data_IF_896017887435
#
_entry.id   IF_896017887435
#
_cell.length_a   1.000
_cell.length_b   1.000
_cell.length_c   1.000
_cell.angle_alpha   90.00
_cell.angle_beta   90.00
_cell.angle_gamma   90.00
#
_symmetry.space_group_name_H-M   'P 1'
#
loop_
_entity.id
_entity.type
_entity.pdbx_description
1 polymer ?
#
# COMPACT_ATOMS: atom_id res chain seq x y z
N UNK A 1 17.81 -25.09 0.53
CA UNK A 1 16.69 -25.36 1.82
C UNK A 1 17.19 -24.06 2.75
N UNK A 2 16.24 -23.29 3.17
CA UNK A 2 16.01 -22.36 3.86
C UNK A 2 15.48 -22.70 5.20
N UNK A 3 15.80 -22.16 6.40
CA UNK A 3 15.21 -22.10 7.87
C UNK A 3 13.92 -21.17 8.07
N UNK A 4 13.01 -21.32 8.92
CA UNK A 4 12.17 -20.61 9.17
C UNK A 4 12.87 -19.47 10.42
N UNK A 5 12.90 -18.02 10.17
CA UNK A 5 13.73 -17.32 11.45
C UNK A 5 12.86 -17.77 12.51
N UNK A 6 11.51 -18.32 12.55
CA UNK A 6 10.40 -18.41 14.11
C UNK A 6 10.74 -19.68 14.30
N UNK A 7 11.56 -20.57 14.01
CA UNK A 7 11.95 -22.06 14.09
C UNK A 7 12.66 -23.02 13.43
N UNK A 8 13.53 -23.25 14.36
CA UNK A 8 14.77 -23.82 13.03
C UNK A 8 14.39 -25.55 12.97
N UNK A 9 12.93 -26.08 12.80
CA UNK A 9 12.86 -26.95 12.67
C UNK A 9 12.05 -27.21 11.39
N UNK A 10 11.61 -25.82 10.29
CA UNK A 10 10.86 -25.86 9.42
C UNK A 10 11.86 -25.60 8.49
N UNK A 11 11.85 -26.52 7.52
CA UNK A 11 12.64 -25.94 6.33
C UNK A 11 11.93 -26.08 5.46
N UNK A 12 12.61 -25.24 4.27
CA UNK A 12 11.71 -25.19 2.79
C UNK A 12 12.69 -25.19 1.66
N UNK A 13 12.68 -25.18 0.61
CA UNK A 13 13.13 -24.53 -0.34
C UNK A 13 12.83 -22.77 -0.21
N UNK A 14 13.62 -21.95 -1.12
CA UNK A 14 14.18 -20.51 -0.71
C UNK A 14 12.78 -19.81 -1.50
N UNK A 15 11.88 -19.99 -2.51
CA UNK A 15 11.14 -19.89 -3.40
C UNK A 15 9.77 -19.71 -2.80
N UNK A 16 9.91 -21.03 -2.03
CA UNK A 16 8.84 -20.94 -1.13
C UNK A 16 8.81 -20.35 -0.05
N UNK A 17 9.97 -19.47 0.94
CA UNK A 17 9.65 -19.18 1.98
C UNK A 17 8.85 -17.93 2.50
N UNK A 18 8.52 -17.07 1.40
CA UNK A 18 8.01 -15.82 1.60
C UNK A 18 6.44 -16.54 1.61
N UNK A 19 5.75 -17.20 1.15
CA UNK A 19 4.34 -18.29 1.21
C UNK A 19 4.73 -18.63 2.47
N UNK A 20 5.35 -19.50 3.12
CA UNK A 20 5.81 -20.33 4.45
C UNK A 20 5.77 -19.05 5.32
N UNK A 21 6.28 -17.73 5.33
CA UNK A 21 6.16 -17.07 6.75
C UNK A 21 4.87 -16.37 6.92
N UNK A 22 3.94 -16.00 5.35
CA UNK A 22 2.92 -16.04 5.38
C UNK A 22 1.72 -16.89 6.69
N UNK A 23 2.05 -17.93 6.32
CA UNK A 23 1.03 -18.83 6.89
C UNK A 23 1.79 -19.67 8.29
N UNK A 24 2.77 -19.54 8.53
CA UNK A 24 3.90 -19.47 9.61
C UNK A 24 2.77 -19.88 10.64
N UNK A 25 2.89 -20.93 11.63
CA UNK A 25 2.21 -20.73 13.16
C UNK A 25 2.97 -20.25 13.86
N UNK A 26 4.46 -20.39 13.86
CA UNK A 26 5.16 -19.71 14.81
C UNK A 26 5.18 -18.13 14.58
N UNK A 27 4.99 -17.71 13.51
CA UNK A 27 4.84 -16.40 13.41
C UNK A 27 4.06 -15.53 13.94
N UNK A 28 2.48 -16.00 14.17
CA UNK A 28 1.86 -15.68 14.92
C UNK A 28 1.69 -15.58 16.45
N UNK A 29 2.88 -16.83 16.83
CA UNK A 29 3.17 -16.72 18.58
C UNK A 29 4.29 -15.21 18.81
N UNK A 30 4.98 -15.80 18.09
CA UNK A 30 6.13 -14.55 18.05
C UNK A 30 6.30 -13.46 17.03
N UNK A 31 4.95 -13.23 17.05
CA UNK A 31 5.29 -11.43 16.06
C UNK A 31 5.14 -10.59 17.07
N UNK A 32 5.34 -10.51 18.62
CA UNK A 32 5.38 -9.98 19.39
C UNK A 32 7.05 -9.48 19.85
N UNK A 33 7.63 -10.58 19.04
CA UNK A 33 9.61 -10.53 19.40
C UNK A 33 10.61 -10.10 17.67
N UNK A 34 9.20 -10.03 17.06
CA UNK A 34 10.33 -10.19 15.54
C UNK A 34 9.41 -8.75 14.79
N UNK A 35 10.14 -7.99 14.10
CA UNK A 35 10.21 -6.99 13.14
C UNK A 35 9.86 -7.50 11.43
N UNK A 36 9.21 -6.56 10.90
CA UNK A 36 9.38 -7.23 9.13
C UNK A 36 10.19 -6.23 8.61
N UNK A 37 11.53 -6.58 8.12
CA UNK A 37 12.30 -4.96 6.83
C UNK A 37 11.07 -4.36 6.32
N UNK A 38 11.34 -3.10 6.01
CA UNK A 38 10.37 -2.49 5.31
C UNK A 38 10.83 -2.75 3.62
N UNK A 39 12.14 -2.77 3.84
CA UNK A 39 12.92 -3.01 2.55
C UNK A 39 12.69 -4.75 1.80
N UNK A 40 12.83 -5.29 2.81
CA UNK A 40 12.50 -6.86 1.94
C UNK A 40 11.57 -7.33 2.84
N UNK A 41 10.66 -8.40 2.48
CA UNK A 41 9.44 -8.56 3.20
C UNK A 41 9.97 -10.03 3.62
N UNK A 42 11.42 -10.56 3.07
CA UNK A 42 11.99 -12.13 3.78
C UNK A 42 12.55 -11.91 4.70
N UNK A 43 12.94 -10.66 5.19
CA UNK A 43 13.76 -9.96 6.88
C UNK A 43 12.80 -9.86 7.51
N UNK A 44 12.83 -11.05 8.52
CA UNK A 44 11.98 -11.04 9.89
C UNK A 44 13.25 -11.01 10.88
N UNK A 45 13.39 -10.40 11.40
CA UNK A 45 14.27 -9.53 12.43
C UNK A 45 14.26 -9.70 13.75
N UNK A 46 14.60 -9.74 14.71
CA UNK A 46 14.33 -9.35 16.23
C UNK A 46 14.25 -8.00 16.93
N UNK A 47 13.01 -7.81 17.18
CA UNK A 47 12.90 -6.29 17.66
C UNK A 47 13.93 -5.46 17.88
N UNK A 48 14.56 -6.00 18.86
CA UNK A 48 16.04 -5.46 19.62
C UNK A 48 17.25 -5.08 18.59
N UNK A 49 16.87 -6.08 17.09
CA UNK A 49 18.27 -5.60 16.33
C UNK A 49 17.44 -4.77 14.71
N UNK A 50 16.26 -4.83 15.25
CA UNK A 50 15.65 -4.20 13.95
C UNK A 50 16.11 -2.44 13.10
N UNK A 51 16.67 -2.36 14.55
CA UNK A 51 17.28 -0.46 13.77
C UNK A 51 18.83 -0.75 13.48
N UNK A 52 19.24 -1.67 14.41
CA UNK A 52 20.43 -1.74 13.53
C UNK A 52 20.15 -2.82 12.12
N UNK A 53 19.44 -3.54 11.72
CA UNK A 53 19.43 -3.80 10.22
C UNK A 53 18.94 -2.89 9.62
N UNK A 54 18.04 -1.87 9.79
CA UNK A 54 17.59 -0.87 9.17
C UNK A 54 18.81 -0.42 8.72
N UNK A 55 19.87 0.23 9.23
CA UNK A 55 20.86 0.67 8.58
C UNK A 55 21.72 0.04 7.91
N UNK A 56 22.02 -1.98 8.31
CA UNK A 56 22.99 -1.99 7.57
C UNK A 56 21.77 -3.20 5.91
N UNK A 57 21.04 -2.79 6.18
CA UNK A 57 20.08 -3.48 4.92
C UNK A 57 20.69 -3.67 3.66
N UNK A 58 20.87 -4.44 3.50
CA UNK A 58 21.53 -4.39 1.87
C UNK A 58 20.33 -4.33 0.69
N UNK A 59 19.26 -4.44 1.09
CA UNK A 59 18.08 -4.35 -0.10
C UNK A 59 17.55 -2.57 0.17
N UNK A 60 18.20 -2.07 1.28
CA UNK A 60 18.05 -0.63 1.28
C UNK A 60 18.34 0.28 0.20
N UNK A 61 17.82 0.35 -0.76
CA UNK A 61 17.70 1.43 -1.68
C UNK A 61 17.74 2.90 -0.88
N UNK A 62 19.20 3.55 -1.07
CA UNK A 62 19.36 5.09 -0.90
C UNK A 62 18.29 5.72 -2.08
N UNK A 63 17.51 6.07 -1.82
CA UNK A 63 16.78 7.13 -2.28
C UNK A 63 17.35 7.71 -2.92
N UNK A 64 17.16 7.87 -4.03
CA UNK A 64 18.01 8.29 -5.52
C UNK A 64 17.92 9.99 -5.51
N UNK A 65 18.74 10.65 -5.02
CA UNK A 65 18.16 12.14 -4.69
C UNK A 65 17.34 12.56 -5.77
N UNK A 66 16.54 13.66 -4.79
CA UNK A 66 15.28 14.46 -5.25
C UNK A 66 15.94 15.83 -5.84
N UNK A 67 16.95 16.02 -6.46
CA UNK A 67 17.75 16.83 -7.01
C UNK A 67 17.75 17.28 -8.54
N UNK A 68 16.98 15.91 -9.27
CA UNK A 68 16.98 15.82 -11.00
C UNK A 68 15.52 16.67 -11.08
N UNK A 69 15.61 17.83 -11.11
CA UNK A 69 14.61 18.37 -12.35
C UNK A 69 13.54 17.13 -13.02
N UNK A 70 12.63 16.86 -13.15
CA UNK A 70 11.89 16.06 -14.01
C UNK A 70 11.76 16.66 -14.90
N UNK A 71 12.87 16.12 -15.85
CA UNK A 71 12.30 16.58 -17.29
C UNK A 71 11.77 15.48 -17.73
N UNK A 72 10.26 15.60 -18.20
CA UNK A 72 9.16 14.90 -18.93
C UNK A 72 9.62 13.96 -19.96
N UNK A 73 9.32 12.70 -19.64
CA UNK A 73 10.16 11.31 -20.72
C UNK A 73 8.67 12.08 -21.96
N UNK A 74 9.42 12.38 -23.11
CA UNK A 74 9.14 12.22 -24.20
C UNK A 74 9.01 10.77 -24.82
N UNK A 75 7.91 10.31 -24.52
CA UNK A 75 7.43 8.79 -24.92
C UNK A 75 7.13 9.08 -26.77
N UNK A 76 7.90 8.77 -27.19
CA UNK A 76 8.06 8.98 -28.79
C UNK A 76 6.96 7.50 -28.79
N UNK A 77 6.18 7.94 -29.36
CA UNK A 77 5.17 6.52 -29.52
C UNK A 77 5.85 5.61 -30.78
N UNK A 78 6.24 4.50 -30.24
CA UNK A 78 6.69 3.45 -30.92
C UNK A 78 5.44 2.11 -31.49
N UNK A 79 5.37 2.46 -32.77
CA UNK A 79 4.03 1.63 -33.30
C UNK A 79 4.17 0.22 -32.51
N UNK A 80 2.93 -0.30 -31.69
CA UNK A 80 2.52 -1.08 -31.23
C UNK A 80 3.00 -2.48 -32.18
N UNK A 81 4.05 -3.56 -31.98
CA UNK A 81 4.64 -4.57 -32.43
C UNK A 81 2.98 -5.41 -33.17
N UNK A 82 3.02 -5.20 -34.39
CA UNK A 82 2.02 -6.41 -35.25
C UNK A 82 2.06 -7.84 -35.15
N UNK A 83 1.40 -8.28 -34.11
CA UNK A 83 1.73 -9.94 -33.94
C UNK A 83 1.27 -10.24 -34.67
N UNK A 84 2.53 -11.04 -35.57
CA UNK A 84 2.18 -12.07 -36.63
C UNK A 84 1.82 -13.09 -36.71
N UNK A 85 0.86 -13.36 -36.89
CA UNK A 85 -0.40 -14.60 -37.22
C UNK A 85 0.22 -15.75 -37.55
N UNK A 86 0.90 -16.66 -37.11
CA UNK A 86 1.08 -18.13 -38.01
C UNK A 86 1.81 -18.84 -36.43
N UNK A 87 1.22 -20.36 -36.70
CA UNK A 87 1.22 -21.51 -36.38
C UNK A 87 0.07 -22.35 -35.61
N UNK A 88 -0.80 -22.79 -36.17
CA UNK A 88 -1.41 -23.68 -34.79
C UNK A 88 -0.75 -25.06 -34.81
N UNK A 89 -0.02 -25.04 -33.95
CA UNK A 89 0.02 -26.39 -32.92
C UNK A 89 -1.52 -26.82 -31.83
N UNK A 90 -2.04 -27.95 -32.35
CA UNK A 90 -2.75 -28.39 -32.28
C UNK A 90 -2.36 -28.97 -30.62
N UNK A 91 -2.77 -28.81 -29.35
CA UNK A 91 -2.50 -29.67 -28.45
C UNK A 91 -4.10 -30.52 -28.25
N UNK A 92 -4.31 -31.39 -27.29
CA UNK A 92 -5.92 -32.29 -27.29
C UNK A 92 -6.65 -31.99 -26.29
N UNK A 93 -7.78 -31.92 -26.63
CA UNK A 93 -8.67 -31.85 -26.09
C UNK A 93 -9.22 -32.80 -24.33
N UNK A 94 -9.31 -31.76 -23.63
CA UNK A 94 -9.95 -32.36 -22.43
C UNK A 94 -10.18 -31.20 -21.72
N UNK A 95 -11.04 -30.79 -21.12
CA UNK A 95 -11.42 -29.81 -19.50
C UNK A 95 -11.89 -28.51 -19.74
N UNK A 96 -12.73 -28.13 -19.63
CA UNK A 96 -14.06 -26.95 -19.36
C UNK A 96 -12.67 -25.59 -19.48
N UNK A 97 -12.43 -24.66 -20.35
CA UNK A 97 -12.37 -23.09 -20.39
C UNK A 97 -13.19 -22.57 -19.36
N UNK A 98 -12.59 -22.31 -18.28
CA UNK A 98 -12.32 -21.32 -17.62
C UNK A 98 -12.02 -20.07 -18.09
N UNK A 99 -13.08 -19.75 -18.95
CA UNK A 99 -13.02 -17.73 -19.19
C UNK A 99 -12.78 -16.94 -17.99
N UNK A 100 -11.72 -16.37 -17.18
CA UNK A 100 -11.64 -15.73 -16.15
C UNK A 100 -12.36 -14.50 -16.61
N UNK A 101 -13.10 -13.63 -16.01
CA UNK A 101 -14.31 -12.58 -16.54
C UNK A 101 -12.71 -11.60 -16.50
N UNK A 102 -12.87 -10.81 -17.48
CA UNK A 102 -12.16 -9.71 -17.79
C UNK A 102 -11.83 -8.89 -16.62
N UNK A 103 -10.70 -9.13 -15.79
CA UNK A 103 -10.27 -8.26 -14.82
C UNK A 103 -10.55 -6.48 -14.89
N UNK A 104 -11.60 -5.99 -14.32
CA UNK A 104 -11.89 -5.34 -14.64
C UNK A 104 -11.17 -4.23 -13.82
N UNK A 105 -9.99 -3.99 -14.19
CA UNK A 105 -9.07 -2.66 -13.80
C UNK A 105 -9.90 -1.49 -12.94
N UNK A 106 -9.85 -1.68 -11.46
CA UNK A 106 -10.56 -0.38 -11.06
C UNK A 106 -9.77 1.01 -11.35
N UNK A 107 -10.69 1.83 -11.84
CA UNK A 107 -9.92 3.19 -12.50
C UNK A 107 -9.01 3.60 -10.89
N UNK A 108 -8.11 3.43 -11.30
CA UNK A 108 -7.37 3.75 -10.03
C UNK A 108 -7.21 5.33 -9.60
N UNK A 109 -7.43 6.16 -10.46
CA UNK A 109 -8.14 8.07 -10.16
C UNK A 109 -8.93 8.08 -9.50
N UNK A 110 -10.04 7.13 -10.18
CA UNK A 110 -11.34 7.36 -9.31
C UNK A 110 -11.32 6.74 -7.47
N UNK A 111 -10.65 5.60 -7.51
CA UNK A 111 -10.21 5.37 -6.61
C UNK A 111 -9.58 6.14 -5.08
N UNK A 112 -8.64 6.46 -5.90
CA UNK A 112 -8.04 8.02 -4.84
C UNK A 112 -8.82 9.21 -4.59
N UNK A 113 -9.73 9.27 -5.56
CA UNK A 113 -10.88 10.73 -5.27
C UNK A 113 -11.72 9.85 -4.14
N UNK A 114 -12.12 8.91 -4.12
CA UNK A 114 -12.60 8.87 -3.24
C UNK A 114 -12.25 8.04 -1.99
N UNK A 115 -10.82 7.83 -1.84
CA UNK A 115 -10.25 8.28 -0.90
C UNK A 115 -9.89 9.17 -0.22
N UNK A 116 -9.68 10.07 -0.80
CA UNK A 116 -9.39 11.73 -0.81
C UNK A 116 -10.66 12.14 0.11
N UNK A 117 -12.24 11.79 -0.49
CA UNK A 117 -13.04 12.40 -0.30
C UNK A 117 -13.72 11.64 0.98
N UNK A 118 -13.16 10.65 1.83
CA UNK A 118 -12.91 10.19 2.39
C UNK A 118 -12.61 10.15 3.80
N UNK A 119 -11.62 10.84 3.61
CA UNK A 119 -10.45 11.36 4.31
C UNK A 119 -11.27 12.58 5.03
N UNK A 120 -11.84 13.47 4.19
CA UNK A 120 -12.68 14.66 4.57
C UNK A 120 -13.33 14.89 4.87
N UNK A 121 -14.22 14.14 4.51
CA UNK A 121 -15.84 13.67 5.45
C UNK A 121 -15.30 12.86 6.79
N UNK A 122 -14.30 12.63 7.12
CA UNK A 122 -13.54 11.67 9.05
C UNK A 122 -13.35 13.21 9.34
N UNK A 123 -12.48 13.85 8.86
CA UNK A 123 -11.53 15.54 9.40
C UNK A 123 -13.16 16.24 9.74
N UNK A 124 -14.47 16.61 9.05
CA UNK A 124 -15.25 17.54 9.18
C UNK A 124 -16.25 16.73 10.38
N UNK A 125 -16.51 15.19 10.26
CA UNK A 125 -16.99 14.46 11.50
C UNK A 125 -16.16 15.10 13.09
N UNK A 126 -15.04 14.35 12.76
CA UNK A 126 -14.12 15.06 13.71
C UNK A 126 -14.37 16.56 14.82
N UNK A 127 -14.32 17.45 13.46
CA UNK A 127 -14.75 18.89 13.93
C UNK A 127 -16.18 19.03 14.16
N UNK A 128 -17.09 18.53 13.73
CA UNK A 128 -18.72 18.54 14.20
C UNK A 128 -18.47 18.08 15.98
N UNK A 129 -18.02 17.23 16.07
CA UNK A 129 -17.75 16.74 17.44
C UNK A 129 -17.31 17.51 18.66
N UNK A 130 -16.48 18.55 17.57
CA UNK A 130 -15.42 19.49 18.85
C UNK A 130 -16.56 20.36 18.80
N UNK A 131 -17.47 21.15 17.81
CA UNK A 131 -18.54 22.05 17.79
C UNK A 131 -19.48 22.06 18.91
N UNK A 132 -20.03 20.32 18.89
CA UNK A 132 -20.65 19.87 20.37
C UNK A 132 -19.98 19.88 21.92
N UNK A 133 -18.89 19.80 21.57
CA UNK A 133 -18.10 20.32 22.64
C UNK A 133 -18.29 21.94 23.65
N UNK A 134 -17.71 22.31 22.18
CA UNK A 134 -17.64 23.93 22.55
C UNK A 134 -19.47 24.43 22.87
N UNK A 135 -20.22 23.94 22.47
CA UNK A 135 -21.61 23.74 22.87
C UNK A 135 -22.10 23.58 23.89
N UNK A 136 -21.44 22.58 24.86
CA UNK A 136 -21.41 22.09 26.18
C UNK A 136 -20.77 22.81 26.56
N UNK A 137 -20.07 23.54 26.55
CA UNK A 137 -19.15 24.66 27.30
C UNK A 137 -17.07 24.47 27.40
N UNK A 138 -17.15 23.54 27.06
CA UNK A 138 -15.94 22.98 26.66
C UNK A 138 -14.61 24.16 26.39
N UNK A 139 -13.41 24.54 27.11
CA UNK A 139 -12.55 25.29 26.36
C UNK A 139 -11.48 24.66 25.41
N UNK A 140 -11.72 24.94 24.25
CA UNK A 140 -10.70 24.05 23.12
C UNK A 140 -8.91 24.75 23.92
N UNK A 141 -8.74 23.42 23.40
CA UNK A 141 -6.89 23.97 23.56
C UNK A 141 -6.51 24.45 21.97
N UNK A 142 -5.09 24.82 21.85
CA UNK A 142 -5.14 25.70 20.64
C UNK A 142 -4.92 24.81 18.79
N UNK A 143 -4.98 23.93 19.73
CA UNK A 143 -4.83 22.83 18.44
C UNK A 143 -6.03 22.04 17.93
N UNK A 144 -7.34 22.46 18.45
CA UNK A 144 -8.36 21.99 18.34
C UNK A 144 -9.22 23.07 18.14
N UNK A 145 -9.01 24.81 18.32
CA UNK A 145 -9.24 25.57 17.63
C UNK A 145 -8.71 25.94 15.98
N UNK A 146 -7.62 25.50 16.20
CA UNK A 146 -7.02 25.20 14.54
C UNK A 146 -7.68 24.29 13.46
N UNK A 147 -8.48 23.40 14.33
CA UNK A 147 -8.60 22.30 13.93
C UNK A 147 -10.16 22.72 13.42
N UNK A 148 -10.97 23.49 14.39
CA UNK A 148 -11.82 24.27 13.83
C UNK A 148 -11.99 25.55 12.83
N UNK A 149 -11.12 26.09 12.99
CA UNK A 149 -10.75 27.36 11.98
C UNK A 149 -10.32 26.40 10.53
N UNK A 150 -10.00 25.35 10.13
CA UNK A 150 -10.11 24.85 8.70
C UNK A 150 -11.20 24.22 8.28
N UNK A 151 -12.57 24.22 8.76
CA UNK A 151 -13.50 23.55 8.25
C UNK A 151 -14.01 24.03 7.66
N UNK A 152 -14.34 25.64 6.96
CA UNK A 152 -14.79 25.93 5.79
C UNK A 152 -13.87 25.73 4.20
N UNK A 153 -12.08 25.48 4.80
CA UNK A 153 -11.57 25.14 3.92
C UNK A 153 -11.81 23.96 3.06
N UNK A 154 -11.94 22.54 4.64
CA UNK A 154 -12.54 21.28 4.19
C UNK A 154 -13.79 20.80 3.58
N UNK A 155 -14.48 21.77 3.85
CA UNK A 155 -15.79 21.70 2.96
C UNK A 155 -15.98 22.35 1.76
N UNK A 156 -15.01 23.33 1.13
CA UNK A 156 -14.57 23.84 -0.22
C UNK A 156 -13.86 22.33 -0.37
N UNK A 157 -13.25 21.84 -0.23
CA UNK A 157 -12.25 20.82 -0.81
C UNK A 157 -13.33 19.91 -0.89
N UNK A 158 -14.18 19.59 -0.01
CA UNK A 158 -14.81 18.22 -0.34
C UNK A 158 -16.19 18.37 -1.45
N UNK A 159 -16.24 19.75 -1.18
CA UNK A 159 -17.36 19.93 -2.66
C UNK A 159 -16.52 20.30 -3.82
N UNK A 160 -15.07 20.44 -4.01
CA UNK A 160 -15.17 20.42 -5.33
C UNK A 160 -14.34 19.50 -5.70
N UNK A 161 -13.98 18.22 -4.96
CA UNK A 161 -14.23 16.75 -5.25
C UNK A 161 -15.25 16.10 -5.58
N UNK A 162 -16.18 16.60 -5.04
CA UNK A 162 -17.59 16.01 -5.43
C UNK A 162 -18.47 16.55 -6.65
N UNK A 163 -17.53 17.58 -7.08
CA UNK A 163 -17.73 18.17 -8.37
C UNK A 163 -16.66 17.71 -9.68
N UNK A 164 -16.21 17.42 -9.33
CA UNK A 164 -15.09 16.75 -10.11
C UNK A 164 -15.29 15.20 -10.44
N UNK A 165 -16.47 14.57 -10.03
CA UNK A 165 -17.26 12.84 -10.52
C UNK A 165 -18.37 13.03 -10.98
#
# INVERSE_FOLDING_TARGET
NVSCPYNQNHYMPENTLLWHLNKCPDRKKLAHVFAVCPYNAMHHVPKHMFEAHKRECKDRVEDYNDSKEYDYWDVQEQPKPSFRSSEQQSLPDSNAVYIPEPIHEPNYDAYKLDKMKKNLRKKLTEIKKLQEKVKQGYILNQEQEIKLNRRADLEIELNNLEMLS
#
